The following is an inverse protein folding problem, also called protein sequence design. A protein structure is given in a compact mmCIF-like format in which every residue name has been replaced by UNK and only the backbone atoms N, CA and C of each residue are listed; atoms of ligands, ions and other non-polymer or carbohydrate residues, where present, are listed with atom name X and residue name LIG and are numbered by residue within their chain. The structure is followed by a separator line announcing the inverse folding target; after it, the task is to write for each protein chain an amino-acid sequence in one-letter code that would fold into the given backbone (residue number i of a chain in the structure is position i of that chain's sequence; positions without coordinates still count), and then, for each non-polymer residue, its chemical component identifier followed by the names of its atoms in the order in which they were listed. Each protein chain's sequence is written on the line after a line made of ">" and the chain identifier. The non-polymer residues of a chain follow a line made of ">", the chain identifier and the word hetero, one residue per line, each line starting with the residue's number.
data_IF_797548300432
#
_entry.id   IF_797548300432
#
_cell.length_a   1.000
_cell.length_b   1.000
_cell.length_c   1.000
_cell.angle_alpha   90.00
_cell.angle_beta   90.00
_cell.angle_gamma   90.00
#
_symmetry.space_group_name_H-M   'P 1'
#
loop_
_entity.id
_entity.type
_entity.pdbx_description
1 polymer ?
#
# COMPACT_ATOMS: atom_id res chain seq x y z
N UNK A 1 1.26 -21.61 -9.17
CA UNK A 1 2.44 -21.06 -7.70
C UNK A 1 2.42 -20.23 -6.52
N UNK A 2 1.92 -20.38 -5.04
CA UNK A 2 2.31 -19.51 -4.06
C UNK A 2 3.30 -18.73 -4.25
N UNK A 3 3.65 -17.63 -3.94
CA UNK A 3 4.93 -16.95 -3.56
C UNK A 3 5.90 -17.28 -3.33
N UNK A 4 7.55 -17.52 -4.06
CA UNK A 4 8.73 -17.97 -3.76
C UNK A 4 8.42 -17.52 -2.58
N UNK A 5 9.31 -18.73 -1.70
CA UNK A 5 9.59 -18.59 -0.25
C UNK A 5 10.20 -17.00 0.17
N UNK A 6 11.17 -16.79 -0.37
CA UNK A 6 11.68 -15.04 -0.36
C UNK A 6 11.27 -13.80 0.09
N UNK A 7 9.97 -13.66 -0.82
CA UNK A 7 9.13 -12.43 -0.86
C UNK A 7 8.26 -12.92 0.83
N UNK A 8 7.59 -13.62 0.70
CA UNK A 8 7.05 -13.61 2.51
C UNK A 8 7.81 -13.43 3.31
N UNK A 9 9.03 -14.04 3.46
CA UNK A 9 10.05 -13.47 4.27
C UNK A 9 10.35 -12.41 4.59
N UNK A 10 10.25 -11.20 3.68
CA UNK A 10 10.52 -9.76 3.96
C UNK A 10 8.81 -9.00 4.02
N UNK A 11 7.97 -9.60 3.31
CA UNK A 11 6.89 -8.87 3.24
C UNK A 11 6.16 -8.98 4.77
N UNK A 12 5.70 -10.20 5.32
CA UNK A 12 5.45 -11.13 6.47
C UNK A 12 5.76 -10.21 7.56
N UNK A 13 7.18 -9.61 7.65
CA UNK A 13 7.74 -9.28 9.05
C UNK A 13 7.45 -7.76 8.97
N UNK A 14 7.23 -6.88 8.07
CA UNK A 14 6.90 -5.69 7.47
C UNK A 14 5.07 -5.32 7.66
N UNK A 15 4.15 -6.09 7.46
CA UNK A 15 2.78 -6.34 7.99
C UNK A 15 3.02 -6.37 8.93
N UNK A 16 3.76 -7.42 9.93
CA UNK A 16 3.00 -7.59 11.34
C UNK A 16 3.55 -6.44 12.33
N UNK A 17 4.66 -6.23 12.09
CA UNK A 17 5.29 -4.39 12.68
C UNK A 17 4.21 -3.61 12.64
N UNK A 18 3.89 -3.16 11.22
CA UNK A 18 2.71 -2.38 10.57
C UNK A 18 1.56 -2.44 11.33
N UNK A 19 0.89 -3.63 11.68
CA UNK A 19 0.15 -4.27 12.19
C UNK A 19 -0.12 -3.93 13.26
N UNK A 20 0.99 -4.42 14.62
CA UNK A 20 1.20 -4.61 15.75
C UNK A 20 1.29 -2.93 16.20
N UNK A 21 1.89 -1.57 15.33
CA UNK A 21 1.79 -0.69 15.64
C UNK A 21 0.33 -0.04 15.44
N UNK A 22 -0.27 0.01 14.58
CA UNK A 22 -1.48 0.01 14.37
C UNK A 22 -2.49 -0.42 15.61
N UNK A 23 -2.41 -1.73 16.00
CA UNK A 23 -3.28 -2.46 17.02
C UNK A 23 -2.73 -1.84 18.67
N UNK A 24 -1.72 -1.34 18.60
CA UNK A 24 -1.17 -0.63 19.90
C UNK A 24 -1.55 0.60 20.34
N UNK A 25 -2.12 1.13 19.05
CA UNK A 25 -2.92 2.70 18.52
C UNK A 25 -4.15 2.32 18.80
N UNK A 26 -4.62 1.13 19.24
CA UNK A 26 -5.96 0.79 19.45
C UNK A 26 -6.82 1.08 17.72
N UNK A 27 -6.10 1.26 16.94
CA UNK A 27 -6.38 1.48 15.54
C UNK A 27 -6.54 0.10 14.70
N UNK A 28 -7.98 -0.51 15.08
CA UNK A 28 -8.02 -2.24 14.71
C UNK A 28 -8.10 -2.16 13.15
N UNK A 29 -9.28 -1.02 13.09
CA UNK A 29 -9.36 -1.51 10.94
C UNK A 29 -8.16 -0.99 10.35
N UNK A 30 -7.40 -0.41 11.15
CA UNK A 30 -5.85 -0.08 9.87
C UNK A 30 -4.89 -1.41 9.89
N UNK A 31 -4.96 -2.30 11.14
CA UNK A 31 -4.26 -3.25 11.57
C UNK A 31 -5.17 -4.42 10.66
N UNK A 32 -6.18 -4.92 10.41
CA UNK A 32 -7.23 -5.41 9.86
C UNK A 32 -6.48 -5.26 8.42
N UNK A 33 -7.16 -4.24 7.66
CA UNK A 33 -6.96 -3.66 6.54
C UNK A 33 -5.26 -4.06 5.85
N UNK A 34 -4.33 -3.83 7.00
CA UNK A 34 -2.89 -3.85 6.26
C UNK A 34 -2.95 -5.42 6.05
N UNK A 35 -3.31 -6.44 6.92
CA UNK A 35 -3.32 -7.75 6.76
C UNK A 35 -3.61 -8.13 5.63
N UNK A 36 -5.25 -8.19 5.70
CA UNK A 36 -5.87 -8.38 4.55
C UNK A 36 -5.98 -8.05 3.53
N UNK A 37 -5.79 -6.82 3.09
CA UNK A 37 -5.42 -6.13 1.58
C UNK A 37 -4.62 -6.97 0.98
N UNK A 38 -3.56 -6.96 1.60
CA UNK A 38 -2.49 -7.75 0.51
C UNK A 38 -3.00 -9.23 0.40
N UNK A 39 -3.05 -10.03 0.99
CA UNK A 39 -3.70 -11.14 0.53
C UNK A 39 -4.56 -11.04 -0.25
N UNK A 40 -6.02 -10.38 0.16
CA UNK A 40 -6.68 -10.63 -1.24
C UNK A 40 -6.25 -10.27 -2.26
N UNK A 41 -5.35 -9.16 -2.57
CA UNK A 41 -4.96 -9.07 -3.98
C UNK A 41 -3.70 -10.38 -4.76
N UNK A 42 -3.10 -11.12 -3.41
CA UNK A 42 -2.66 -12.52 -3.74
C UNK A 42 -3.48 -13.15 -4.44
N UNK A 43 -4.52 -13.72 -3.72
CA UNK A 43 -5.81 -15.07 -3.71
C UNK A 43 -6.40 -13.96 -5.14
N UNK A 44 -6.82 -12.90 -5.50
CA UNK A 44 -7.43 -12.44 -6.72
C UNK A 44 -6.21 -12.47 -7.96
N UNK A 45 -4.86 -12.46 -7.61
CA UNK A 45 -3.79 -12.21 -8.38
C UNK A 45 -4.18 -14.19 -9.10
N UNK A 46 -3.63 -14.54 -7.93
CA UNK A 46 -3.53 -16.28 -8.30
C UNK A 46 -5.12 -16.90 -9.13
N UNK A 47 -6.05 -16.65 -8.72
CA UNK A 47 -7.26 -17.47 -9.08
C UNK A 47 -7.96 -16.42 -10.49
N UNK A 48 -7.81 -15.62 -10.45
CA UNK A 48 -8.51 -14.45 -11.43
C UNK A 48 -7.44 -13.72 -12.59
N UNK A 49 -6.67 -12.74 -11.92
CA UNK A 49 -6.15 -12.23 -12.88
C UNK A 49 -5.04 -13.26 -13.93
N UNK A 50 -4.00 -13.98 -13.12
CA UNK A 50 -3.49 -15.37 -13.68
C UNK A 50 -4.22 -15.44 -14.58
N UNK A 51 -5.23 -16.96 -14.42
CA UNK A 51 -5.77 -17.07 -15.62
C UNK A 51 -6.94 -16.71 -16.68
N UNK A 52 -7.33 -15.58 -16.35
CA UNK A 52 -7.52 -13.82 -17.29
C UNK A 52 -6.59 -14.07 -18.43
N UNK A 53 -5.37 -13.80 -18.08
CA UNK A 53 -4.19 -13.39 -18.98
C UNK A 53 -3.56 -14.35 -19.95
N UNK A 54 -3.47 -15.85 -19.31
CA UNK A 54 -3.14 -17.32 -19.67
C UNK A 54 -1.60 -17.52 -20.04
N UNK A 55 -0.58 -15.81 -19.23
CA UNK A 55 0.85 -15.78 -20.42
C UNK A 55 2.01 -17.01 -19.60
N UNK A 56 1.80 -18.01 -20.53
CA UNK A 56 2.82 -18.98 -19.79
C UNK A 56 4.45 -18.35 -19.35
N UNK A 57 5.39 -18.53 -18.72
CA UNK A 57 6.77 -18.61 -18.94
C UNK A 57 7.35 -19.91 -18.28
N UNK A 58 7.66 -21.02 -18.93
CA UNK A 58 8.32 -22.27 -18.43
C UNK A 58 6.95 -22.94 -18.39
N UNK A 59 7.04 -23.56 -17.20
CA UNK A 59 5.71 -24.53 -16.46
C UNK A 59 4.88 -23.73 -15.57
N UNK A 60 4.70 -22.64 -15.82
CA UNK A 60 3.79 -21.35 -14.67
C UNK A 60 3.12 -20.22 -15.65
N UNK A 61 2.26 -19.37 -15.20
CA UNK A 61 1.78 -18.57 -15.32
C UNK A 61 2.45 -17.21 -15.04
N UNK A 62 3.01 -16.57 -15.51
CA UNK A 62 4.42 -16.11 -15.14
C UNK A 62 3.44 -14.06 -15.06
N UNK A 63 2.45 -13.85 -15.74
CA UNK A 63 1.63 -12.65 -15.79
C UNK A 63 0.62 -12.66 -14.74
N UNK A 64 -0.08 -12.07 -13.74
CA UNK A 64 1.10 -11.15 -13.45
C UNK A 64 1.78 -11.09 -12.47
N UNK A 65 3.13 -10.98 -11.98
CA UNK A 65 3.73 -11.35 -11.36
C UNK A 65 3.42 -11.29 -9.74
N UNK A 66 3.47 -12.33 -9.15
CA UNK A 66 2.92 -12.62 -7.64
C UNK A 66 4.05 -12.45 -6.23
N UNK A 67 4.90 -11.89 -6.94
CA UNK A 67 5.74 -11.07 -5.69
C UNK A 67 6.25 -10.03 -5.65
N UNK A 68 5.58 -9.49 -7.02
CA UNK A 68 5.35 -7.91 -7.23
C UNK A 68 4.10 -7.36 -6.48
N UNK A 69 2.70 -8.13 -7.12
CA UNK A 69 1.67 -8.34 -6.37
C UNK A 69 1.80 -8.06 -4.64
N UNK A 70 2.13 -9.00 -4.11
CA UNK A 70 2.51 -8.94 -2.70
C UNK A 70 2.61 -8.11 -1.99
N UNK A 71 3.86 -7.94 -2.49
CA UNK A 71 5.51 -6.66 -1.72
C UNK A 71 4.26 -5.30 -2.59
N UNK A 72 3.88 -4.86 -3.05
CA UNK A 72 3.18 -3.92 -3.79
C UNK A 72 2.17 -3.44 -3.45
N UNK A 73 1.47 -4.60 -2.67
CA UNK A 73 0.09 -4.25 -2.33
C UNK A 73 0.51 -4.23 -0.86
N UNK A 74 1.12 -4.89 0.07
CA UNK A 74 1.89 -4.20 1.44
C UNK A 74 2.01 -3.17 1.13
N UNK A 75 3.43 -1.92 0.35
CA UNK A 75 3.51 -1.47 0.26
C UNK A 75 2.53 -0.16 0.58
N UNK A 76 1.54 -0.31 -0.53
CA UNK A 76 0.20 0.16 -0.57
C UNK A 76 -1.03 0.32 0.87
N UNK A 77 -1.33 -0.79 1.17
CA UNK A 77 -1.86 -0.99 2.10
C UNK A 77 -1.43 -0.40 3.44
N UNK A 78 -0.09 -0.51 3.81
CA UNK A 78 0.95 0.54 4.94
C UNK A 78 0.37 2.21 4.34
N UNK A 79 0.60 2.30 2.88
CA UNK A 79 1.07 3.70 2.71
C UNK A 79 -0.49 4.36 3.15
N UNK A 80 -2.03 3.31 2.55
CA UNK A 80 -3.07 4.15 2.91
C UNK A 80 -3.43 4.25 4.57
N UNK A 81 -3.24 3.41 4.49
CA UNK A 81 -3.34 3.02 6.80
C UNK A 81 -2.47 4.39 7.38
N UNK A 82 -1.63 4.65 6.70
CA UNK A 82 -0.76 5.95 7.41
C UNK A 82 -1.17 7.38 7.26
N UNK A 83 -1.60 7.86 8.86
CA UNK A 83 -1.49 9.43 8.72
C UNK A 83 -0.45 10.28 7.98
N UNK A 84 0.59 9.82 8.80
CA UNK A 84 1.82 10.76 9.10
C UNK A 84 2.31 10.66 7.71
N UNK A 85 2.94 11.74 6.91
CA UNK A 85 3.67 11.60 5.60
C UNK A 85 4.90 11.13 5.17
N UNK A 86 5.71 11.58 6.76
CA UNK A 86 6.83 10.69 6.51
C UNK A 86 7.24 8.78 6.31
N UNK A 87 6.06 8.84 7.10
CA UNK A 87 6.08 6.99 6.80
C UNK A 87 5.06 6.51 5.72
N UNK A 88 4.72 7.28 5.70
CA UNK A 88 4.05 7.02 3.91
C UNK A 88 5.16 6.81 2.95
N UNK A 89 5.94 8.11 3.25
CA UNK A 89 7.30 7.90 1.98
C UNK A 89 8.44 6.84 2.29
N UNK A 90 8.46 6.99 3.61
CA UNK A 90 9.30 5.65 3.94
C UNK A 90 9.25 4.54 3.65
N UNK A 91 7.58 4.25 3.99
CA UNK A 91 7.24 2.84 3.13
C UNK A 91 7.48 2.57 1.85
N UNK A 92 6.81 3.88 1.14
CA UNK A 92 6.91 4.00 -0.56
C UNK A 92 8.78 4.05 -0.89
N UNK A 93 9.68 4.35 -0.04
CA UNK A 93 10.87 4.63 -0.50
C UNK A 93 11.31 3.10 -0.76
N UNK A 94 11.31 2.47 0.88
CA UNK A 94 11.92 1.44 1.19
C UNK A 94 11.00 -0.31 0.07
N UNK A 95 10.34 0.08 -0.31
CA UNK A 95 9.03 -0.79 -0.89
C UNK A 95 9.26 -0.23 -2.34
N UNK A 96 9.32 0.49 -2.99
CA UNK A 96 10.41 1.01 -4.52
C UNK A 96 11.98 0.04 -4.47
N UNK A 97 12.50 0.35 -3.37
CA UNK A 97 14.29 -0.31 -3.44
C UNK A 97 13.85 -1.48 -3.08
N UNK A 98 13.12 -2.30 -2.39
CA UNK A 98 13.02 -3.78 -2.67
C UNK A 98 12.79 -4.08 -3.51
N UNK A 99 11.46 -3.59 -4.09
CA UNK A 99 10.92 -4.00 -5.67
C UNK A 99 11.95 -3.44 -6.76
N UNK A 100 13.02 -3.04 -6.49
CA UNK A 100 13.99 -2.78 -7.81
C UNK A 100 15.03 -4.18 -7.53
N UNK A 101 15.17 -4.50 -6.04
CA UNK A 101 15.95 -5.76 -5.76
C UNK A 101 15.58 -7.09 -6.17
N UNK A 102 14.35 -7.11 -6.15
CA UNK A 102 13.69 -8.44 -6.20
C UNK A 102 13.36 -8.31 -7.98
N UNK A 103 13.28 -7.38 -8.41
CA UNK A 103 12.84 -7.07 -10.03
C UNK A 103 14.50 -7.45 -10.79
N UNK A 104 15.62 -6.73 -9.94
CA UNK A 104 17.08 -6.90 -10.92
C UNK A 104 17.28 -8.72 -10.78
N UNK A 105 16.81 -9.39 -9.58
CA UNK A 105 16.97 -10.66 -9.50
C UNK A 105 16.17 -11.85 -10.29
N UNK A 106 14.66 -11.33 -10.45
CA UNK A 106 13.55 -12.45 -10.92
C UNK A 106 13.25 -11.82 -12.58
N UNK A 107 14.26 -10.79 -13.37
CA UNK A 107 15.08 -10.58 -14.77
C UNK A 107 15.96 -11.27 -14.92
N UNK A 108 17.08 -10.50 -14.28
CA UNK A 108 17.91 -11.44 -14.43
C UNK A 108 18.79 -13.08 -14.33
N UNK A 109 17.76 -13.58 -13.13
CA UNK A 109 17.57 -14.87 -13.64
C UNK A 109 16.49 -15.75 -14.31
N UNK A 110 15.70 -14.67 -15.19
CA UNK A 110 15.01 -15.62 -15.89
C UNK A 110 13.70 -15.80 -15.46
N UNK A 111 13.00 -15.56 -14.05
CA UNK A 111 11.80 -16.03 -14.05
C UNK A 111 10.74 -14.71 -14.06
N UNK A 112 10.77 -13.88 -14.41
CA UNK A 112 9.36 -12.88 -15.04
C UNK A 112 10.31 -12.02 -16.10
N UNK A 113 9.53 -11.30 -16.90
CA UNK A 113 9.77 -10.28 -17.61
C UNK A 113 9.55 -8.80 -16.55
N UNK A 114 10.11 -7.95 -17.32
CA UNK A 114 9.74 -6.73 -16.90
C UNK A 114 8.44 -6.07 -17.40
N UNK A 115 7.57 -6.37 -17.66
CA UNK A 115 6.12 -6.30 -17.68
C UNK A 115 5.77 -7.55 -17.23
N UNK A 116 5.86 -8.11 -16.55
CA UNK A 116 5.50 -8.88 -15.36
C UNK A 116 5.17 -8.06 -14.11
N UNK A 117 6.61 -7.57 -13.72
CA UNK A 117 6.59 -6.78 -12.58
C UNK A 117 5.94 -5.56 -13.15
N UNK A 118 5.64 -4.76 -13.71
CA UNK A 118 4.86 -3.67 -14.51
C UNK A 118 3.24 -3.91 -13.80
N UNK A 119 2.62 -5.09 -14.57
CA UNK A 119 1.62 -5.21 -14.92
C UNK A 119 0.97 -5.87 -13.31
N UNK A 120 2.22 -6.73 -12.54
CA UNK A 120 2.01 -6.97 -10.72
C UNK A 120 1.53 -5.66 -10.16
N UNK A 121 2.62 -4.28 -10.08
CA UNK A 121 2.65 -3.31 -9.46
C UNK A 121 1.31 -2.62 -9.44
N UNK A 122 0.63 -2.67 -11.03
CA UNK A 122 -0.38 -2.12 -11.46
C UNK A 122 -1.84 -2.77 -10.38
N UNK A 123 -2.01 -3.82 -10.71
CA UNK A 123 -2.69 -5.12 -10.17
C UNK A 123 -3.10 -4.87 -9.04
N UNK A 124 -1.76 -4.44 -8.13
CA UNK A 124 -1.63 -4.65 -6.64
C UNK A 124 -2.77 -3.14 -6.25
N UNK A 125 -1.96 -2.04 -6.67
CA UNK A 125 -2.27 -0.51 -6.54
C UNK A 125 -3.82 -0.58 -6.76
N UNK A 126 -4.24 -0.98 -7.60
CA UNK A 126 -5.74 -0.89 -8.23
C UNK A 126 -6.47 -1.67 -7.30
N UNK A 127 -6.24 -3.06 -7.06
CA UNK A 127 -7.02 -3.76 -5.90
C UNK A 127 -7.26 -3.18 -4.33
N UNK A 128 -5.59 -2.94 -3.69
CA UNK A 128 -5.78 -2.08 -2.50
C UNK A 128 -6.61 -0.61 -2.69
N UNK A 129 -6.19 -0.08 -3.59
CA UNK A 129 -7.22 1.19 -3.52
C UNK A 129 -8.33 0.91 -3.83
N UNK A 130 -9.13 0.17 -4.43
CA UNK A 130 -10.79 -0.12 -4.80
C UNK A 130 -11.08 -0.76 -3.43
N UNK A 131 -10.28 -1.51 -2.46
CA UNK A 131 -10.80 -1.90 -1.32
C UNK A 131 -10.61 -1.15 0.05
N UNK A 132 -10.15 -0.17 0.08
CA UNK A 132 -9.56 1.45 1.01
C UNK A 132 -10.92 2.45 0.47
N UNK A 133 -11.63 2.58 -1.06
CA UNK A 133 -12.59 3.21 -1.08
C UNK A 133 -13.64 3.08 -0.05
N UNK A 134 -14.28 2.34 0.07
CA UNK A 134 -15.03 2.01 1.13
C UNK A 134 -14.54 3.34 2.86
N UNK A 135 -13.49 2.90 3.01
CA UNK A 135 -13.20 3.61 4.15
C UNK A 135 -12.88 5.30 4.28
N UNK A 136 -12.93 5.89 3.10
CA UNK A 136 -12.37 7.11 2.82
C UNK A 136 -14.12 7.62 2.81
N UNK A 137 -15.46 6.99 2.81
CA UNK A 137 -16.09 7.37 2.68
C UNK A 137 -16.95 7.21 4.02
N UNK A 138 -16.96 6.64 5.13
CA UNK A 138 -16.74 6.81 6.22
C UNK A 138 -16.40 7.26 6.98
N UNK A 139 -15.12 7.92 7.07
CA UNK A 139 -14.18 8.59 7.69
C UNK A 139 -14.75 10.19 7.95
N UNK A 140 -15.60 10.95 8.63
CA UNK A 140 -15.74 12.31 8.59
C UNK A 140 -14.22 13.12 8.23
N UNK A 141 -14.53 13.73 7.27
CA UNK A 141 -13.30 14.46 6.85
C UNK A 141 -13.85 16.06 7.83
N UNK A 142 -12.91 15.46 9.26
CA UNK A 142 -12.62 16.44 10.21
C UNK A 142 -11.52 17.60 9.65
N UNK A 143 -11.92 18.29 8.52
CA UNK A 143 -10.88 18.92 7.89
C UNK A 143 -11.66 20.84 8.20
N UNK A 144 -12.31 21.27 8.75
CA UNK A 144 -12.54 22.38 8.80
C UNK A 144 -12.52 23.50 10.09
N UNK A 145 -12.44 22.69 11.02
CA UNK A 145 -12.58 23.64 12.43
C UNK A 145 -11.28 24.27 12.52
N UNK A 146 -10.18 23.82 12.04
CA UNK A 146 -8.52 24.54 12.11
C UNK A 146 -8.50 25.74 11.36
N UNK A 147 -9.34 25.95 10.42
CA UNK A 147 -9.33 27.41 9.77
C UNK A 147 -10.55 28.68 10.32
N UNK A 148 -10.73 28.30 11.18
CA UNK A 148 -12.15 29.17 11.51
C UNK A 148 -11.87 29.74 12.76
N UNK A 149 -10.65 29.61 13.61
CA UNK A 149 -10.35 30.30 14.73
C UNK A 149 -9.28 31.30 14.11
N UNK A 150 -9.52 32.03 12.78
CA UNK A 150 -9.15 33.50 12.44
C UNK A 150 -10.18 34.22 12.71
N UNK A 151 -10.41 34.59 13.82
CA UNK A 151 -11.23 35.83 14.45
C UNK A 151 -10.96 37.18 13.62
N UNK A 152 -12.02 37.61 12.88
CA UNK A 152 -11.60 39.01 12.28
C UNK A 152 -11.20 40.03 13.35
N UNK A 153 -10.27 41.07 13.56
CA UNK A 153 -10.03 41.90 14.24
C UNK A 153 -10.88 43.06 14.06
N UNK A 154 -11.70 43.47 14.55
CA UNK A 154 -13.06 44.25 14.37
C UNK A 154 -11.95 45.71 14.22
N UNK A 155 -12.07 47.03 13.95
CA UNK A 155 -11.26 47.75 13.28
C UNK A 155 -11.77 49.18 14.62
N UNK A 156 -11.41 49.27 15.47
CA UNK A 156 -11.56 50.48 16.51
C UNK A 156 -10.61 49.95 18.26
N UNK A 157 -9.56 49.57 17.92
CA UNK A 157 -8.68 48.55 19.11
C UNK A 157 -8.48 50.35 20.06
N UNK A 158 -8.68 50.90 21.44
CA UNK A 158 -8.77 52.11 22.13
C UNK A 158 -7.20 51.80 22.83
N UNK A 159 -6.48 51.01 22.68
CA UNK A 159 -5.21 50.72 23.36
C UNK A 159 -4.32 51.14 22.26
N UNK A 160 -3.99 51.75 21.66
CA UNK A 160 -2.59 52.88 21.09
C UNK A 160 -2.88 54.51 21.17
N UNK A 161 -2.81 54.88 21.98
CA UNK A 161 -2.09 56.38 22.25
C UNK A 161 -1.55 56.24 23.31
N UNK A 162 -0.05 56.80 23.59
CA UNK A 162 0.51 57.60 24.74
C UNK A 162 -0.05 58.96 24.51
#
# INVERSE_FOLDING_TARGET
>A
MLAFPGTAWAVLPLLAAAALWFARRRLWWRAGFVLLAPEFAVVVNTWVLKPLWDRPLHDYLAYPSGHTVHLVAAVTAVALAADHRGFRVAAVGVGAVVLAGVTVGMVGLGYHYVTDVVGGAAAAVALVAVLYIPVRRYLPVRRIALRADGTPRAPGDPAVQP
#
